data_IF_139614111596
#
_entry.id   IF_139614111596
#
_cell.length_a   1.000
_cell.length_b   1.000
_cell.length_c   1.000
_cell.angle_alpha   90.00
_cell.angle_beta   90.00
_cell.angle_gamma   90.00
#
_symmetry.space_group_name_H-M   'P 1'
#
loop_
_entity.id
_entity.type
_entity.pdbx_description
1 polymer ?
#
# COMPACT_ATOMS: atom_id res chain seq x y z
N UNK A 1 14.31 13.14 18.31
CA UNK A 1 14.51 13.07 17.41
C UNK A 1 13.75 12.81 16.07
N UNK A 2 13.95 13.63 15.01
CA UNK A 2 13.31 13.95 13.89
C UNK A 2 13.84 13.23 12.58
N UNK A 3 13.66 12.74 11.60
CA UNK A 3 14.66 12.34 10.25
C UNK A 3 15.59 11.70 10.32
N UNK A 4 15.83 11.13 11.52
CA UNK A 4 17.37 10.08 11.62
C UNK A 4 17.58 9.10 10.71
N UNK A 5 18.75 9.67 9.30
CA UNK A 5 19.03 9.16 9.02
C UNK A 5 20.63 8.54 9.10
N UNK A 6 20.96 7.44 8.72
CA UNK A 6 22.69 7.00 8.87
C UNK A 6 23.08 6.28 7.78
N UNK A 7 24.40 6.85 7.29
CA UNK A 7 25.00 6.68 6.06
C UNK A 7 26.43 6.06 6.11
N UNK A 8 26.72 5.74 5.34
CA UNK A 8 27.88 5.39 5.33
C UNK A 8 29.43 5.89 4.16
N UNK A 9 30.25 6.20 4.55
CA UNK A 9 30.74 7.12 3.83
C UNK A 9 31.82 6.15 2.75
N UNK A 10 32.21 6.65 2.14
CA UNK A 10 33.75 6.10 1.49
C UNK A 10 33.40 4.94 0.44
N UNK A 11 32.65 4.50 0.05
CA UNK A 11 31.97 3.13 -0.72
C UNK A 11 32.62 1.91 -0.08
N UNK A 12 32.95 1.99 1.68
CA UNK A 12 33.73 1.21 2.65
C UNK A 12 32.44 -0.39 2.56
N UNK A 13 31.12 0.26 2.74
CA UNK A 13 29.98 -0.55 2.94
C UNK A 13 29.44 -0.83 1.55
N UNK A 14 28.79 -2.24 1.39
CA UNK A 14 28.06 -2.34 0.44
C UNK A 14 26.34 -1.59 0.73
N UNK A 15 26.22 -0.92 -0.17
CA UNK A 15 25.13 0.26 0.40
C UNK A 15 23.63 -0.92 0.04
N UNK A 16 23.72 -1.94 -1.15
CA UNK A 16 22.27 -2.55 -1.09
C UNK A 16 22.54 -3.41 0.12
N UNK A 17 23.42 -3.80 0.65
CA UNK A 17 23.17 -4.83 2.11
C UNK A 17 22.79 -4.24 3.28
N UNK A 18 22.47 -2.80 3.45
CA UNK A 18 22.37 -1.89 4.37
C UNK A 18 20.63 -2.45 4.59
N UNK A 19 20.54 -2.69 6.23
CA UNK A 19 19.25 -2.76 6.37
C UNK A 19 18.42 -1.45 7.10
N UNK A 20 17.42 -1.23 7.25
CA UNK A 20 16.75 -0.14 7.15
C UNK A 20 17.09 1.15 7.86
N UNK A 21 18.22 2.21 7.79
CA UNK A 21 18.98 3.12 8.04
C UNK A 21 18.39 4.29 8.01
N UNK A 22 17.22 4.60 7.60
CA UNK A 22 16.54 6.00 7.98
C UNK A 22 15.26 5.75 8.88
N UNK A 23 14.96 6.84 9.65
CA UNK A 23 13.97 6.47 10.74
C UNK A 23 13.47 8.20 11.20
N UNK A 24 11.75 7.93 10.74
CA UNK A 24 11.45 9.36 10.89
C UNK A 24 11.47 10.19 12.45
N UNK A 25 11.53 8.92 13.16
CA UNK A 25 10.89 9.36 14.80
C UNK A 25 12.16 8.50 15.78
N UNK A 26 12.70 9.12 16.79
CA UNK A 26 13.76 8.23 17.33
C UNK A 26 12.39 9.17 19.21
N UNK A 27 12.71 8.05 19.63
CA UNK A 27 12.14 8.34 20.92
C UNK A 27 13.38 7.92 22.23
N UNK A 28 13.56 8.38 22.68
CA UNK A 28 14.42 8.33 24.64
C UNK A 28 13.89 6.80 24.57
N UNK A 29 14.88 6.19 24.99
CA UNK A 29 14.66 5.09 24.98
C UNK A 29 14.41 4.12 24.33
N UNK A 30 14.98 4.12 22.87
CA UNK A 30 15.16 3.00 21.93
C UNK A 30 16.64 2.96 21.35
N UNK A 31 16.28 2.01 20.51
CA UNK A 31 17.83 1.96 20.08
C UNK A 31 17.74 1.74 18.98
N UNK A 32 18.41 2.77 17.79
CA UNK A 32 18.74 2.31 16.13
C UNK A 32 19.70 1.39 15.82
N UNK A 33 19.44 0.80 15.15
CA UNK A 33 20.38 -0.60 14.74
C UNK A 33 20.16 -0.44 13.43
N UNK A 34 21.62 -0.11 12.63
CA UNK A 34 21.78 -0.40 11.37
C UNK A 34 22.30 -1.57 11.17
N UNK A 35 22.68 -2.29 10.22
CA UNK A 35 24.01 -3.34 9.94
C UNK A 35 24.16 -3.62 8.40
N UNK A 36 24.86 -3.78 7.95
CA UNK A 36 25.38 -3.95 6.39
C UNK A 36 26.68 -5.06 6.11
N UNK A 37 27.13 -5.22 4.84
CA UNK A 37 28.19 -5.83 4.62
C UNK A 37 29.41 -4.72 4.50
N UNK A 38 30.45 -5.19 4.30
CA UNK A 38 31.80 -4.16 3.84
C UNK A 38 31.66 -4.69 2.28
N UNK A 39 32.19 -3.95 1.36
CA UNK A 39 32.59 -4.23 0.00
C UNK A 39 33.83 -4.82 0.09
N UNK A 40 33.72 -6.13 -1.07
CA UNK A 40 34.89 -7.18 -1.00
C UNK A 40 36.26 -6.62 -1.75
N UNK A 41 36.96 -6.43 -1.02
CA UNK A 41 38.12 -6.30 -1.54
C UNK A 41 38.73 -4.92 -0.75
N UNK A 42 37.78 -4.61 0.30
CA UNK A 42 38.07 -3.35 0.39
C UNK A 42 39.46 -3.34 1.35
N UNK A 43 40.36 -2.39 1.59
CA UNK A 43 41.30 -2.47 2.24
C UNK A 43 41.22 -1.14 3.29
N UNK A 44 40.18 -0.94 3.29
CA UNK A 44 40.33 0.56 4.65
C UNK A 44 40.21 -0.29 5.36
N UNK A 45 41.01 0.42 6.34
CA UNK A 45 41.17 0.15 8.00
C UNK A 45 39.67 0.84 8.89
N UNK A 46 39.38 1.49 8.82
CA UNK A 46 38.10 3.05 9.04
C UNK A 46 36.44 2.50 8.36
N UNK A 47 35.61 2.18 9.14
CA UNK A 47 33.98 2.76 8.69
C UNK A 47 33.62 4.20 9.21
N UNK A 48 33.60 4.70 8.49
CA UNK A 48 32.68 6.79 8.43
C UNK A 48 31.87 6.23 8.63
N UNK A 49 30.85 6.94 9.53
CA UNK A 49 29.08 6.93 9.64
C UNK A 49 29.09 7.89 9.75
N UNK A 50 27.80 8.88 9.07
CA UNK A 50 26.98 9.67 9.10
C UNK A 50 25.74 9.99 9.34
N UNK A 51 25.21 10.43 10.98
CA UNK A 51 24.08 10.58 10.94
C UNK A 51 23.87 11.42 11.07
N UNK A 52 22.30 11.85 10.30
CA UNK A 52 21.48 13.03 10.43
C UNK A 52 20.28 13.28 11.16
N UNK A 53 19.86 14.43 10.81
CA UNK A 53 18.13 14.92 11.42
C UNK A 53 18.02 15.93 12.27
N UNK A 54 16.96 15.76 12.80
CA UNK A 54 16.50 17.01 13.29
C UNK A 54 15.92 17.15 14.80
N UNK A 55 16.27 18.11 15.72
CA UNK A 55 16.16 18.20 17.38
C UNK A 55 15.21 19.71 17.33
N UNK A 56 14.71 19.60 18.52
CA UNK A 56 14.12 21.29 19.13
C UNK A 56 15.09 22.30 18.90
N UNK A 57 16.13 22.57 18.63
CA UNK A 57 17.06 23.28 18.27
C UNK A 57 17.67 23.52 17.19
N UNK A 58 17.53 22.46 15.91
CA UNK A 58 18.12 22.97 14.70
C UNK A 58 18.41 20.87 14.00
N UNK A 59 19.29 21.50 13.37
CA UNK A 59 19.36 20.10 11.96
C UNK A 59 20.58 19.72 13.30
N UNK A 60 20.95 18.31 13.14
CA UNK A 60 22.34 17.76 13.81
C UNK A 60 22.93 16.59 12.50
N UNK A 61 24.13 16.87 12.76
CA UNK A 61 24.97 16.05 11.64
C UNK A 61 26.19 15.70 12.36
N UNK A 62 26.18 14.43 12.91
CA UNK A 62 27.59 13.92 13.26
C UNK A 62 27.78 12.69 12.56
N UNK A 63 29.42 13.12 12.23
CA UNK A 63 29.98 12.18 11.62
C UNK A 63 31.12 11.38 12.37
N UNK A 64 31.11 10.25 12.59
CA UNK A 64 31.80 8.76 13.87
C UNK A 64 32.77 7.96 12.47
N UNK A 65 33.82 8.07 12.95
CA UNK A 65 35.25 6.94 11.89
C UNK A 65 35.12 5.97 13.08
N UNK A 66 34.97 4.67 13.08
CA UNK A 66 35.45 3.46 13.67
C UNK A 66 36.73 2.80 12.66
N UNK A 67 37.89 2.24 13.59
CA UNK A 67 38.39 0.90 13.00
C UNK A 67 37.47 -0.35 12.64
N UNK A 68 38.04 -0.78 11.63
CA UNK A 68 37.67 -2.54 11.15
C UNK A 68 38.25 -3.20 12.21
N UNK A 69 37.92 -3.13 13.27
CA UNK A 69 38.38 -3.64 14.18
C UNK A 69 38.02 -5.31 13.97
N UNK A 70 39.19 -6.32 13.69
CA UNK A 70 39.14 -7.88 14.07
C UNK A 70 38.36 -8.01 15.70
N UNK A 71 37.72 -7.72 16.22
CA UNK A 71 37.39 -8.26 17.72
C UNK A 71 36.31 -8.64 17.89
N UNK A 72 36.19 -9.54 18.95
CA UNK A 72 36.63 -10.48 19.53
C UNK A 72 36.50 -11.66 19.62
N UNK A 73 37.32 -12.84 19.74
CA UNK A 73 37.22 -14.22 20.74
C UNK A 73 35.83 -14.44 21.67
N UNK A 74 34.86 -14.43 20.99
CA UNK A 74 33.25 -14.34 21.75
C UNK A 74 33.48 -15.60 21.65
N UNK A 75 32.71 -16.54 22.34
CA UNK A 75 31.92 -18.32 22.37
C UNK A 75 31.43 -18.18 21.06
N UNK A 76 30.86 -17.55 20.53
CA UNK A 76 29.77 -17.61 19.32
C UNK A 76 30.60 -16.99 18.13
N UNK A 77 31.00 -18.04 17.28
CA UNK A 77 31.41 -17.86 16.06
C UNK A 77 30.50 -16.67 15.43
N UNK A 78 30.98 -16.09 14.06
CA UNK A 78 29.96 -14.91 13.29
C UNK A 78 28.77 -14.40 13.93
N UNK A 79 28.63 -14.00 15.23
CA UNK A 79 27.81 -13.37 15.56
C UNK A 79 27.41 -12.28 14.93
N UNK A 80 28.38 -11.16 14.47
CA UNK A 80 27.89 -9.86 13.20
C UNK A 80 27.46 -10.12 12.22
N UNK A 81 27.56 -11.66 11.66
CA UNK A 81 26.81 -11.38 10.80
C UNK A 81 25.04 -12.16 10.92
N UNK A 82 25.46 -12.87 11.66
CA UNK A 82 23.70 -13.72 11.82
C UNK A 82 23.03 -13.00 12.48
N UNK A 83 23.90 -11.47 13.15
CA UNK A 83 22.77 -10.08 13.54
C UNK A 83 22.42 -9.68 12.65
N UNK A 84 23.21 -9.43 11.46
CA UNK A 84 23.42 -8.82 9.72
C UNK A 84 21.89 -9.51 9.23
N UNK A 85 21.98 -10.79 9.19
CA UNK A 85 21.15 -11.87 8.57
C UNK A 85 19.79 -11.39 9.20
N UNK A 86 19.87 -12.02 10.61
CA UNK A 86 18.26 -11.65 11.67
C UNK A 86 17.67 -10.31 10.99
N UNK A 87 18.35 -9.61 11.31
CA UNK A 87 17.70 -7.87 10.84
C UNK A 87 17.56 -7.91 9.62
N UNK A 88 17.94 -8.50 8.35
CA UNK A 88 17.55 -8.53 7.34
C UNK A 88 16.52 -8.92 6.73
N UNK A 89 16.38 -10.65 7.16
CA UNK A 89 15.12 -11.31 6.94
C UNK A 89 14.08 -10.57 7.81
N UNK A 90 14.48 -9.66 8.92
CA UNK A 90 13.05 -9.33 9.68
C UNK A 90 12.65 -7.81 8.99
N UNK A 91 13.30 -7.36 8.11
CA UNK A 91 13.14 -5.89 7.02
C UNK A 91 12.15 -6.48 6.40
N UNK A 92 12.61 -8.00 5.65
CA UNK A 92 12.18 -8.56 4.65
C UNK A 92 11.05 -8.93 4.98
N UNK A 93 10.63 -9.42 5.81
CA UNK A 93 9.36 -9.86 6.89
C UNK A 93 8.37 -9.14 6.82
N UNK A 94 8.59 -7.87 7.36
CA UNK A 94 7.90 -6.57 7.08
C UNK A 94 7.62 -5.96 5.88
N UNK A 95 8.41 -5.98 5.19
CA UNK A 95 8.26 -5.41 4.00
C UNK A 95 6.72 -6.76 2.98
N UNK A 96 6.96 -8.25 3.15
CA UNK A 96 6.58 -9.09 2.98
C UNK A 96 5.03 -8.77 3.78
N UNK A 97 4.97 -8.53 5.13
CA UNK A 97 3.75 -8.33 5.37
C UNK A 97 3.16 -7.23 5.46
N UNK A 98 3.78 -6.43 4.54
CA UNK A 98 3.13 -4.95 3.81
C UNK A 98 2.70 -5.44 2.78
N UNK A 99 3.13 -6.38 1.80
CA UNK A 99 2.31 -6.68 0.46
C UNK A 99 1.33 -7.22 0.43
N UNK A 100 0.37 -7.23 0.16
CA UNK A 100 -0.73 -8.16 0.41
C UNK A 100 -1.08 -8.89 -1.18
N UNK A 101 -0.94 -8.01 -2.25
CA UNK A 101 -1.10 -8.23 -3.50
C UNK A 101 -0.13 -8.06 -4.77
N UNK A 102 1.22 -7.77 -4.90
CA UNK A 102 1.93 -7.94 -6.33
C UNK A 102 3.44 -8.43 -6.26
N UNK A 103 3.40 -9.07 -7.18
CA UNK A 103 4.56 -9.81 -7.30
C UNK A 103 5.60 -9.49 -7.91
N UNK A 104 6.00 -7.87 -7.23
CA UNK A 104 7.98 -7.54 -7.40
C UNK A 104 8.69 -7.89 -6.58
N UNK A 105 9.04 -9.01 -6.61
CA UNK A 105 10.05 -9.14 -6.11
C UNK A 105 11.31 -8.40 -6.58
N UNK A 106 11.76 -7.45 -5.84
CA UNK A 106 13.11 -6.38 -6.31
C UNK A 106 13.74 -7.24 -5.01
N UNK A 107 14.17 -8.32 -4.42
CA UNK A 107 14.10 -8.87 -3.22
C UNK A 107 14.66 -10.09 -3.47
N UNK A 108 15.15 -10.98 -2.48
CA UNK A 108 14.87 -12.81 -2.96
C UNK A 108 13.52 -12.96 -1.95
N UNK A 109 12.69 -14.44 -2.39
CA UNK A 109 11.84 -14.48 -1.38
C UNK A 109 12.71 -14.55 -0.18
N UNK A 110 11.47 -14.37 0.75
CA UNK A 110 11.80 -14.25 2.43
C UNK A 110 12.11 -16.00 2.90
N UNK A 111 11.35 -17.27 2.43
CA UNK A 111 11.66 -18.40 2.47
C UNK A 111 13.25 -18.55 1.86
N UNK A 112 13.94 -18.27 0.62
CA UNK A 112 15.02 -18.29 0.37
C UNK A 112 15.73 -17.76 0.76
N UNK A 113 15.75 -16.34 1.40
CA UNK A 113 16.44 -15.87 2.45
C UNK A 113 16.51 -16.39 4.03
N UNK A 114 15.70 -16.83 4.06
CA UNK A 114 15.63 -17.84 5.67
C UNK A 114 16.41 -18.93 5.57
N UNK A 115 16.23 -19.81 4.06
CA UNK A 115 17.05 -20.90 3.87
C UNK A 115 18.63 -20.53 3.56
N UNK A 116 18.61 -19.57 2.91
CA UNK A 116 19.97 -18.64 2.76
C UNK A 116 20.74 -18.54 4.24
N UNK A 117 20.28 -18.16 4.92
CA UNK A 117 20.57 -17.97 6.24
C UNK A 117 20.46 -18.74 7.27
N UNK A 118 19.89 -20.10 7.14
CA UNK A 118 19.49 -21.09 8.01
C UNK A 118 18.48 -21.16 9.46
N UNK A 119 17.73 -20.14 9.36
CA UNK A 119 16.42 -19.85 10.04
C UNK A 119 15.66 -20.58 9.90
N UNK A 120 14.64 -20.96 10.81
CA UNK A 120 13.44 -22.10 10.52
C UNK A 120 12.38 -20.72 11.00
N UNK A 121 11.06 -20.92 9.77
CA UNK A 121 10.05 -19.93 9.56
C UNK A 121 8.73 -20.52 10.16
N UNK A 122 7.80 -19.99 10.67
CA UNK A 122 6.64 -20.82 10.58
C UNK A 122 5.90 -20.10 8.98
N UNK A 123 5.86 -20.95 8.35
CA UNK A 123 4.94 -20.63 7.16
C UNK A 123 3.11 -20.03 7.13
N UNK A 124 2.59 -20.83 8.51
CA UNK A 124 1.40 -20.41 8.27
C UNK A 124 1.08 -18.72 8.62
N UNK A 125 2.03 -18.32 9.66
CA UNK A 125 1.80 -16.87 9.83
C UNK A 125 2.18 -15.85 8.62
N UNK A 126 2.10 -16.30 7.30
CA UNK A 126 2.59 -15.58 6.19
C UNK A 126 1.27 -15.47 5.47
N UNK A 127 0.53 -14.03 4.88
CA UNK A 127 -0.40 -14.03 4.28
C UNK A 127 -0.28 -14.91 2.61
N UNK A 128 -0.91 -16.22 2.66
CA UNK A 128 -0.82 -17.09 1.06
C UNK A 128 -0.21 -16.35 -0.02
N UNK A 129 1.07 -16.35 -0.82
CA UNK A 129 1.90 -16.05 -1.94
C UNK A 129 0.84 -16.10 -3.18
N UNK A 130 0.85 -15.62 -4.76
CA UNK A 130 -0.03 -15.96 -5.80
C UNK A 130 1.23 -15.91 -5.93
N UNK A 131 1.35 -17.38 -7.07
CA UNK A 131 2.14 -17.83 -8.02
C UNK A 131 2.15 -16.87 -9.04
N UNK A 132 3.32 -17.17 -9.99
CA UNK A 132 4.47 -16.49 -11.15
C UNK A 132 3.27 -16.31 -12.01
N UNK A 133 3.28 -15.12 -13.25
CA UNK A 133 2.94 -15.30 -14.73
C UNK A 133 2.73 -13.90 -15.35
N UNK A 134 3.33 -14.02 -16.56
CA UNK A 134 3.47 -12.74 -17.25
C UNK A 134 2.25 -12.13 -17.41
N UNK A 135 2.83 -10.92 -17.60
CA UNK A 135 2.14 -9.12 -17.66
C UNK A 135 0.85 -9.57 -18.46
N UNK A 136 -0.31 -8.57 -18.08
CA UNK A 136 -0.92 -8.12 -18.92
C UNK A 136 -1.60 -6.62 -18.02
N UNK A 137 -1.39 -5.46 -18.78
CA UNK A 137 -2.27 -3.72 -19.15
C UNK A 137 -3.25 -3.98 -19.94
N UNK A 138 -4.50 -3.89 -19.15
CA UNK A 138 -5.78 -3.34 -20.33
C UNK A 138 -6.93 -3.26 -19.64
N UNK A 139 -7.88 -2.39 -19.30
CA UNK A 139 -7.68 -1.11 -20.47
C UNK A 139 -8.34 -0.17 -19.31
N UNK A 140 -7.99 0.41 -18.20
CA UNK A 140 -8.31 1.27 -17.23
C UNK A 140 -9.84 1.67 -16.79
N UNK A 141 -10.54 2.45 -15.96
CA UNK A 141 -11.40 3.26 -14.91
C UNK A 141 -11.03 1.88 -13.55
N UNK A 142 -11.25 3.25 -11.78
CA UNK A 142 -10.72 2.55 -10.83
C UNK A 142 -11.67 1.05 -10.41
N UNK A 143 -10.95 0.10 -10.18
CA UNK A 143 -11.40 -1.19 -10.42
C UNK A 143 -11.62 -1.79 -8.88
N UNK A 144 -12.62 -1.65 -8.46
CA UNK A 144 -13.14 -1.76 -6.94
C UNK A 144 -12.95 -3.35 -6.53
N UNK A 145 -12.35 -3.55 -5.61
CA UNK A 145 -12.76 -4.94 -5.00
C UNK A 145 -13.22 -4.93 -3.62
N UNK A 146 -14.32 -5.87 -3.33
CA UNK A 146 -14.54 -5.80 -2.16
C UNK A 146 -14.29 -7.29 -1.81
N UNK A 147 -13.96 -7.38 -0.87
CA UNK A 147 -14.21 -9.23 -0.06
C UNK A 147 -14.69 -8.75 1.08
N UNK A 148 -15.88 -9.58 1.40
CA UNK A 148 -16.77 -9.75 2.34
C UNK A 148 -15.64 -10.11 3.93
N UNK A 149 -15.74 -9.38 5.07
CA UNK A 149 -15.29 -9.55 5.62
C UNK A 149 -15.75 -10.98 6.40
N UNK A 150 -16.70 -11.96 6.30
CA UNK A 150 -17.58 -12.82 6.66
C UNK A 150 -16.94 -13.66 5.72
N UNK A 151 -16.67 -13.93 4.48
CA UNK A 151 -16.50 -14.83 4.05
C UNK A 151 -15.34 -14.61 2.79
N UNK A 152 -14.99 -15.79 2.33
CA UNK A 152 -14.36 -15.88 0.71
C UNK A 152 -14.74 -15.04 -0.69
N UNK A 153 -16.05 -13.85 -0.55
CA UNK A 153 -16.92 -13.40 -1.67
C UNK A 153 -16.14 -12.63 -1.86
N UNK A 154 -16.13 -12.21 -3.21
CA UNK A 154 -15.40 -11.19 -3.75
C UNK A 154 -16.19 -10.08 -4.73
N UNK A 155 -16.78 -9.43 -4.44
CA UNK A 155 -17.45 -8.36 -5.57
C UNK A 155 -16.20 -7.45 -6.28
N UNK A 156 -16.39 -7.19 -7.61
CA UNK A 156 -15.95 -6.34 -8.30
C UNK A 156 -17.19 -5.37 -9.48
N UNK A 157 -16.79 -4.19 -9.50
CA UNK A 157 -17.00 -3.24 -10.56
C UNK A 157 -16.16 -1.81 -10.63
N UNK A 158 -16.15 -1.49 -11.47
CA UNK A 158 -15.69 -0.84 -12.09
C UNK A 158 -16.46 0.66 -12.17
N UNK A 159 -15.93 2.11 -11.67
CA UNK A 159 -16.52 3.42 -11.41
C UNK A 159 -15.57 4.38 -12.37
N UNK A 160 -16.78 5.24 -13.13
CA UNK A 160 -16.48 5.95 -14.11
C UNK A 160 -16.54 7.63 -14.01
N UNK A 161 -16.19 8.40 -14.44
CA UNK A 161 -16.34 10.15 -14.16
C UNK A 161 -15.50 10.79 -15.16
N UNK A 162 -15.60 11.83 -15.38
CA UNK A 162 -14.72 12.62 -16.47
C UNK A 162 -13.53 12.80 -15.39
N UNK A 163 -12.43 13.64 -16.43
CA UNK A 163 -11.18 13.74 -15.45
C UNK A 163 -11.58 15.06 -14.31
N UNK A 164 -10.90 15.25 -13.10
CA UNK A 164 -11.61 16.10 -12.08
C UNK A 164 -12.48 15.80 -11.25
N UNK A 165 -13.30 14.53 -11.13
CA UNK A 165 -14.45 13.80 -10.87
C UNK A 165 -14.18 13.18 -9.24
N UNK A 166 -14.39 13.82 -8.27
CA UNK A 166 -14.16 13.50 -6.77
C UNK A 166 -14.84 12.60 -6.23
N UNK A 167 -15.02 11.75 -5.95
CA UNK A 167 -15.60 10.41 -5.17
C UNK A 167 -15.34 10.23 -3.88
N UNK A 168 -16.43 9.85 -2.78
CA UNK A 168 -16.06 9.88 -1.38
C UNK A 168 -16.05 7.90 -1.51
N UNK A 169 -14.91 7.00 -0.99
CA UNK A 169 -14.58 5.86 -0.97
C UNK A 169 -15.20 5.10 0.45
N UNK A 170 -14.37 6.34 1.38
CA UNK A 170 -14.97 5.42 2.81
C UNK A 170 -14.84 7.13 3.29
N UNK A 171 -16.29 6.89 4.20
CA UNK A 171 -16.02 8.05 4.93
C UNK A 171 -16.83 7.09 6.35
N UNK A 172 -16.38 7.99 7.79
CA UNK A 172 -17.03 7.20 8.75
C UNK A 172 -16.87 8.05 9.80
N UNK A 173 -18.11 9.34 10.15
CA UNK A 173 -18.18 10.45 11.19
C UNK A 173 -17.70 10.02 12.14
N UNK A 174 -18.07 8.69 12.99
CA UNK A 174 -17.78 8.48 14.29
C UNK A 174 -16.38 8.38 14.29
N UNK A 175 -15.85 7.79 13.61
CA UNK A 175 -13.87 8.15 13.32
C UNK A 175 -13.24 8.98 12.70
N UNK A 176 -13.96 10.08 12.59
CA UNK A 176 -13.64 11.30 12.11
C UNK A 176 -12.99 11.19 10.20
N UNK A 177 -13.16 10.03 9.86
CA UNK A 177 -12.43 9.45 8.69
C UNK A 177 -12.81 9.88 7.71
N UNK A 178 -12.35 10.20 6.76
CA UNK A 178 -12.63 10.26 5.63
C UNK A 178 -11.92 9.51 4.44
N UNK A 179 -12.03 9.19 3.30
CA UNK A 179 -11.10 8.58 1.99
C UNK A 179 -11.96 9.06 0.77
N UNK A 180 -11.35 9.85 -0.39
CA UNK A 180 -11.61 10.36 -1.27
C UNK A 180 -10.74 10.30 -2.24
N UNK A 181 -11.22 9.84 -4.16
CA UNK A 181 -10.36 9.97 -4.86
C UNK A 181 -10.65 10.97 -6.30
N UNK A 182 -9.75 11.18 -6.37
CA UNK A 182 -10.25 12.15 -7.96
C UNK A 182 -9.66 11.57 -9.26
N UNK A 183 -10.53 11.53 -9.74
CA UNK A 183 -10.12 11.02 -11.08
C UNK A 183 -9.23 11.66 -11.92
N UNK A 184 -8.61 10.83 -12.92
CA UNK A 184 -7.85 11.21 -14.25
C UNK A 184 -7.94 10.32 -15.79
N UNK A 185 -7.95 10.89 -16.68
CA UNK A 185 -8.12 10.05 -17.88
C UNK A 185 -6.58 9.57 -18.40
N UNK A 186 -6.76 8.88 -18.91
CA UNK A 186 -5.47 8.52 -19.13
C UNK A 186 -4.66 9.29 -20.58
N UNK A 187 -3.84 9.73 -20.25
CA UNK A 187 -3.21 11.09 -20.97
C UNK A 187 -2.69 10.60 -22.13
N UNK A 188 -2.67 11.73 -23.24
CA UNK A 188 -2.31 11.55 -24.25
C UNK A 188 -2.87 10.41 -25.52
N UNK A 189 -4.47 10.64 -26.07
CA UNK A 189 -5.02 10.37 -26.40
C UNK A 189 -5.61 11.33 -27.28
N UNK A 190 -5.32 12.30 -28.28
CA UNK A 190 -5.62 13.54 -28.77
C UNK A 190 -6.84 12.47 -30.61
N UNK A 191 -7.31 11.84 -30.45
CA UNK A 191 -7.60 10.81 -31.31
C UNK A 191 -9.34 11.77 -31.08
N UNK A 192 -9.91 12.27 -31.70
CA UNK A 192 -11.13 13.11 -31.83
C UNK A 192 -11.99 12.02 -32.43
N UNK A 193 -11.60 10.62 -32.77
CA UNK A 193 -12.38 9.97 -33.49
C UNK A 193 -12.81 8.21 -32.88
N UNK A 194 -13.18 8.92 -31.12
CA UNK A 194 -13.31 7.71 -30.54
C UNK A 194 -14.68 7.68 -30.31
N UNK A 195 -14.95 6.23 -30.75
CA UNK A 195 -16.52 6.47 -30.28
C UNK A 195 -17.07 5.49 -28.37
N UNK A 196 -15.76 5.91 -27.92
CA UNK A 196 -15.94 5.11 -26.50
C UNK A 196 -14.89 6.67 -25.37
N UNK A 197 -15.68 6.81 -24.50
CA UNK A 197 -14.46 7.78 -23.67
C UNK A 197 -13.00 6.56 -22.93
N UNK A 198 -12.57 7.90 -22.65
CA UNK A 198 -11.32 7.16 -22.19
C UNK A 198 -11.42 6.73 -20.90
N UNK A 199 -10.31 5.62 -20.77
CA UNK A 199 -10.44 5.05 -19.31
C UNK A 199 -9.75 5.63 -17.96
N UNK A 200 -10.57 5.88 -17.28
CA UNK A 200 -10.38 6.67 -16.04
C UNK A 200 -9.39 6.04 -14.80
N UNK A 201 -8.63 6.77 -14.06
CA UNK A 201 -7.78 6.42 -12.45
C UNK A 201 -7.94 7.12 -11.54
N UNK A 202 -7.67 6.91 -10.42
CA UNK A 202 -7.55 7.43 -9.38
C UNK A 202 -6.20 8.12 -9.67
N UNK A 203 -5.95 9.30 -9.91
CA UNK A 203 -4.92 10.47 -9.77
C UNK A 203 -4.44 10.82 -8.44
N UNK A 204 -4.89 11.08 -7.93
CA UNK A 204 -5.08 11.60 -6.51
C UNK A 204 -5.95 10.80 -5.26
N UNK A 205 -5.66 10.69 -4.22
CA UNK A 205 -6.14 10.38 -3.33
C UNK A 205 -6.16 11.30 -1.70
N UNK A 206 -7.03 11.73 -1.71
CA UNK A 206 -7.12 12.28 -0.25
C UNK A 206 -7.73 11.58 1.05
N UNK A 207 -7.05 11.80 2.45
CA UNK A 207 -7.83 11.02 3.50
C UNK A 207 -7.50 11.94 4.57
N UNK A 208 -8.66 12.10 5.08
CA UNK A 208 -8.86 12.83 6.68
C UNK A 208 -8.91 12.14 7.77
N UNK A 209 -8.38 12.58 8.73
CA UNK A 209 -8.40 11.55 9.85
C UNK A 209 -8.54 12.89 11.15
N UNK A 210 -9.79 13.16 11.63
CA UNK A 210 -9.89 14.54 12.61
C UNK A 210 -9.77 15.84 11.76
N UNK A 211 -9.07 16.61 12.27
CA UNK A 211 -8.28 17.80 11.59
C UNK A 211 -7.35 17.81 10.64
N UNK A 212 -6.51 16.97 10.55
CA UNK A 212 -5.44 16.23 9.65
C UNK A 212 -5.82 15.65 8.57
N UNK A 213 -5.27 15.97 7.39
CA UNK A 213 -5.43 15.60 6.00
C UNK A 213 -4.13 14.93 5.17
N UNK A 214 -4.19 14.22 4.67
CA UNK A 214 -3.17 13.47 3.71
C UNK A 214 -3.47 13.29 2.22
N UNK A 215 -2.68 14.47 1.11
CA UNK A 215 -3.23 14.01 0.04
C UNK A 215 -1.63 13.64 -0.83
N UNK A 216 -2.12 12.81 -1.36
CA UNK A 216 -1.07 11.35 -2.42
C UNK A 216 -1.26 11.95 -3.49
N UNK A 217 -0.71 12.37 -4.12
CA UNK A 217 -0.52 12.78 -6.09
C UNK A 217 0.87 12.22 -6.38
N UNK A 218 1.04 12.13 -7.49
CA UNK A 218 2.36 11.45 -8.21
C UNK A 218 3.38 12.22 -8.08
N UNK A 219 3.34 13.51 -7.52
CA UNK A 219 4.71 14.51 -7.31
C UNK A 219 5.33 14.05 -5.88
N UNK A 220 4.01 14.41 -4.84
CA UNK A 220 4.36 14.25 -3.60
C UNK A 220 3.30 13.41 -2.49
N UNK A 221 3.67 13.27 -1.26
CA UNK A 221 2.46 13.24 -0.48
C UNK A 221 2.63 14.24 0.46
N UNK A 222 1.82 14.76 0.71
CA UNK A 222 1.38 16.09 1.63
C UNK A 222 0.55 15.60 3.24
N UNK A 223 1.00 16.28 3.76
CA UNK A 223 0.36 16.18 5.36
C UNK A 223 0.11 17.34 5.93
N UNK A 224 -1.28 18.00 5.76
CA UNK A 224 -1.15 19.26 6.86
C UNK A 224 -1.12 20.49 5.49
N UNK A 225 -0.41 20.23 4.53
CA UNK A 225 -0.09 21.39 3.54
C UNK A 225 1.30 21.71 4.30
N UNK A 226 2.11 21.24 5.15
CA UNK A 226 3.40 21.83 5.79
C UNK A 226 4.27 21.17 5.22
N UNK A 227 4.84 20.19 4.50
CA UNK A 227 5.61 19.64 3.82
C UNK A 227 5.57 18.19 3.18
N UNK A 228 6.28 18.02 1.17
CA UNK A 228 5.97 17.40 0.74
C UNK A 228 6.57 16.01 1.25
N UNK A 229 5.91 14.82 1.36
CA UNK A 229 7.00 13.53 1.47
C UNK A 229 7.37 13.01 0.14
N UNK A 230 8.94 12.44 -0.79
CA UNK A 230 9.00 12.16 -1.68
C UNK A 230 8.77 10.61 -1.95
N UNK A 231 8.20 10.07 -2.94
CA UNK A 231 7.97 9.04 -3.04
C UNK A 231 9.24 8.01 -2.69
N UNK A 232 10.08 8.70 -3.56
CA UNK A 232 11.53 8.03 -3.67
C UNK A 232 12.51 7.53 -1.86
N UNK A 233 11.78 7.65 -0.82
CA UNK A 233 12.04 7.62 0.43
C UNK A 233 11.10 7.00 1.48
N UNK A 234 11.33 5.79 2.21
CA UNK A 234 11.00 5.22 2.80
C UNK A 234 10.65 5.87 4.42
N UNK A 235 9.44 6.44 4.38
CA UNK A 235 9.12 7.30 5.23
C UNK A 235 8.07 6.76 6.49
N UNK A 236 8.14 7.51 7.84
CA UNK A 236 7.05 7.32 9.03
C UNK A 236 6.51 8.01 9.97
N UNK A 237 5.43 8.71 9.57
CA UNK A 237 4.96 9.80 9.42
C UNK A 237 3.27 9.70 10.68
N UNK A 238 3.74 10.15 12.58
CA UNK A 238 2.62 10.02 12.62
C UNK A 238 1.42 10.98 12.33
N UNK A 239 0.28 11.19 11.92
CA UNK A 239 -0.45 12.42 11.51
C UNK A 239 -1.78 11.62 12.19
N UNK A 240 -2.85 12.72 13.09
CA UNK A 240 -3.10 12.27 13.74
C UNK A 240 -2.65 11.43 15.00
N UNK A 241 -3.46 10.46 15.56
CA UNK A 241 -3.25 9.26 16.08
C UNK A 241 -2.56 7.63 15.35
N UNK A 242 -3.23 7.91 13.65
CA UNK A 242 -2.23 6.94 13.00
C UNK A 242 -1.26 7.28 12.57
N UNK A 243 -0.90 6.16 12.00
CA UNK A 243 0.91 5.96 11.38
C UNK A 243 0.65 5.14 10.24
N UNK A 244 1.40 6.73 9.12
CA UNK A 244 1.73 6.40 7.60
C UNK A 244 2.91 5.88 7.01
N UNK A 245 3.10 4.87 6.70
CA UNK A 245 4.79 4.71 6.16
C UNK A 245 4.35 4.89 4.65
N UNK A 246 5.21 5.59 4.28
CA UNK A 246 5.87 5.48 2.66
C UNK A 246 6.64 3.89 2.43
N UNK A 247 6.55 3.29 1.56
CA UNK A 247 7.52 1.72 1.01
C UNK A 247 7.86 1.95 0.15
N UNK A 248 9.08 1.46 -0.20
CA UNK A 248 9.21 1.10 -1.43
C UNK A 248 9.21 1.53 -2.96
N UNK A 249 8.59 3.53 -2.66
CA UNK A 249 8.11 4.16 -3.78
C UNK A 249 7.15 3.98 -4.74
N UNK A 250 6.09 2.84 -4.05
CA UNK A 250 4.97 2.48 -4.63
C UNK A 250 4.07 2.12 -3.47
N UNK A 251 3.90 2.07 -2.62
CA UNK A 251 2.99 1.73 -1.02
C UNK A 251 2.86 2.96 -0.12
N UNK A 252 2.09 3.51 -0.24
CA UNK A 252 1.71 3.89 1.50
C UNK A 252 0.67 3.54 2.38
N UNK A 253 0.80 3.10 3.42
CA UNK A 253 0.18 2.54 4.60
C UNK A 253 -0.10 3.19 5.49
N UNK A 254 -1.33 3.55 5.83
CA UNK A 254 -1.82 4.32 7.10
C UNK A 254 -2.76 3.45 8.39
N UNK A 255 -2.30 3.07 9.62
CA UNK A 255 -2.31 2.22 10.66
C UNK A 255 -2.89 3.30 11.12
N UNK A 256 -3.97 3.27 12.06
CA UNK A 256 -4.83 3.23 12.98
C UNK A 256 -5.14 2.91 14.35
N UNK A 257 -4.56 3.62 15.83
CA UNK A 257 -4.70 2.62 17.22
C UNK A 257 -6.25 1.38 17.09
N UNK A 258 -7.43 2.62 16.17
CA UNK A 258 -8.82 2.04 16.45
C UNK A 258 -8.53 0.54 15.34
N UNK A 259 -7.53 0.07 15.04
CA UNK A 259 -7.48 -0.83 14.17
C UNK A 259 -7.79 -0.83 12.43
N UNK A 260 -8.07 0.16 12.29
CA UNK A 260 -8.39 0.65 10.56
C UNK A 260 -7.12 1.02 10.58
N UNK A 261 -6.88 -0.08 9.09
CA UNK A 261 -5.52 -0.08 8.09
C UNK A 261 -5.97 0.14 6.70
N UNK A 262 -5.16 0.99 5.89
CA UNK A 262 -5.66 1.91 4.79
C UNK A 262 -4.08 1.81 4.31
N UNK A 263 -3.99 0.67 2.87
CA UNK A 263 -3.45 1.15 1.77
C UNK A 263 -3.32 1.70 0.41
N UNK A 264 -2.66 2.37 0.18
CA UNK A 264 -2.73 3.03 -1.27
C UNK A 264 -1.46 2.58 -2.01
N UNK A 265 -1.61 2.01 -3.28
CA UNK A 265 -0.48 1.20 -4.23
C UNK A 265 -0.76 2.04 -5.48
N UNK A 266 0.48 2.78 -5.52
CA UNK A 266 0.94 3.67 -6.63
C UNK A 266 1.14 2.75 -8.28
N UNK A 267 0.91 2.62 -9.17
CA UNK A 267 0.81 2.22 -10.42
C UNK A 267 1.85 3.08 -11.20
N UNK A 268 2.72 3.12 -11.66
CA UNK A 268 3.65 3.98 -12.48
C UNK A 268 3.75 2.92 -13.97
N UNK A 269 3.40 3.87 -14.86
CA UNK A 269 3.08 3.62 -16.47
C UNK A 269 4.52 4.08 -16.82
N UNK A 270 4.69 3.29 -18.18
CA UNK A 270 5.80 3.29 -18.74
C UNK A 270 5.83 4.94 -19.37
N UNK A 271 6.86 5.17 -18.98
CA UNK A 271 6.98 6.99 -19.66
C UNK A 271 6.35 7.91 -18.62
N UNK A 272 5.72 7.76 -17.32
CA UNK A 272 5.46 8.61 -16.39
C UNK A 272 4.07 9.46 -17.24
N UNK A 273 3.55 9.23 -17.98
CA UNK A 273 2.33 10.17 -18.41
C UNK A 273 1.14 10.06 -17.52
N UNK A 274 1.08 9.16 -17.05
CA UNK A 274 -0.13 8.96 -15.91
C UNK A 274 0.02 7.97 -15.13
N UNK A 275 0.62 8.22 -13.98
CA UNK A 275 -0.07 7.57 -12.39
C UNK A 275 -0.70 7.30 -11.72
N UNK A 276 -1.35 6.22 -11.34
CA UNK A 276 -2.51 6.00 -10.75
C UNK A 276 -2.63 5.38 -9.52
N UNK A 277 -3.60 5.21 -9.25
CA UNK A 277 -3.75 4.70 -7.08
C UNK A 277 -4.75 3.73 -7.37
N UNK A 278 -4.23 2.55 -6.54
CA UNK A 278 -5.06 1.97 -5.86
C UNK A 278 -5.20 1.89 -4.85
N UNK A 279 -6.88 1.74 -4.17
CA UNK A 279 -6.86 2.38 -2.42
C UNK A 279 -7.49 1.09 -2.03
N UNK A 280 -7.08 0.61 -0.94
CA UNK A 280 -7.26 -1.20 -0.24
C UNK A 280 -7.72 -0.64 1.12
N UNK A 281 -8.62 -1.33 1.17
CA UNK A 281 -9.08 -1.64 3.23
C UNK A 281 -8.22 -3.21 3.63
N UNK A 282 -7.68 -2.70 4.50
CA UNK A 282 -6.76 -4.02 5.25
C UNK A 282 -7.72 -4.97 5.80
N UNK A 283 -7.47 -6.13 6.11
CA UNK A 283 -8.54 -6.53 7.13
C UNK A 283 -8.37 -6.58 8.75
N UNK A 284 -9.31 -7.31 9.41
CA UNK A 284 -9.50 -7.06 10.78
C UNK A 284 -10.32 -5.50 10.92
N UNK A 285 -10.78 -4.48 10.39
CA UNK A 285 -11.09 -3.28 10.60
C UNK A 285 -12.58 -3.29 11.22
N UNK A 286 -12.28 -2.56 12.43
CA UNK A 286 -13.62 -1.80 13.02
C UNK A 286 -13.76 -0.66 12.74
N UNK A 287 -14.68 -0.71 11.63
CA UNK A 287 -15.74 0.53 11.02
C UNK A 287 -16.82 0.85 12.16
N UNK A 288 -17.63 2.12 12.30
CA UNK A 288 -18.46 2.46 12.64
C UNK A 288 -20.15 1.84 12.28
N UNK A 289 -20.83 2.00 12.64
CA UNK A 289 -22.29 1.20 11.93
C UNK A 289 -22.40 2.52 10.83
N UNK A 290 -21.86 3.50 11.16
CA UNK A 290 -22.16 4.81 10.55
C UNK A 290 -21.41 5.01 9.33
N UNK A 291 -20.87 4.07 9.10
CA UNK A 291 -19.37 4.18 7.35
C UNK A 291 -20.59 4.18 6.23
N UNK A 292 -19.71 4.87 5.42
CA UNK A 292 -20.24 5.02 4.20
C UNK A 292 -19.41 4.89 3.09
N UNK A 293 -19.25 5.56 1.75
CA UNK A 293 -18.28 5.38 1.03
C UNK A 293 -18.76 4.52 -0.35
N UNK A 294 -17.94 4.77 -1.37
CA UNK A 294 -18.06 3.87 -2.08
C UNK A 294 -17.75 1.80 -1.76
N UNK A 295 -16.64 2.33 -0.87
CA UNK A 295 -16.09 1.25 -0.25
C UNK A 295 -16.65 1.08 0.84
N UNK A 296 -16.88 2.00 1.49
CA UNK A 296 -17.07 2.12 3.13
C UNK A 296 -18.83 1.58 3.44
N UNK A 297 -19.86 1.73 2.80
CA UNK A 297 -20.73 0.95 2.98
C UNK A 297 -20.56 -0.54 3.21
N UNK A 298 -19.92 -1.15 2.07
CA UNK A 298 -19.91 -2.78 2.20
C UNK A 298 -19.48 -3.15 3.82
N UNK A 299 -18.71 -2.28 4.16
CA UNK A 299 -18.54 -2.70 5.61
C UNK A 299 -19.54 -3.40 7.02
N UNK A 300 -20.55 -2.50 6.35
CA UNK A 300 -21.93 -2.78 7.51
C UNK A 300 -23.28 -3.78 6.54
N UNK A 301 -22.80 -3.91 5.48
CA UNK A 301 -23.30 -4.70 4.22
C UNK A 301 -23.66 -6.09 4.17
N UNK A 302 -24.70 -6.96 4.41
CA UNK A 302 -24.69 -7.76 4.34
C UNK A 302 -24.65 -8.51 2.33
N UNK A 303 -23.74 -9.48 2.56
CA UNK A 303 -23.27 -10.09 1.44
C UNK A 303 -23.22 -11.41 1.07
N UNK A 304 -23.97 -12.23 0.11
CA UNK A 304 -24.15 -13.65 0.12
C UNK A 304 -24.40 -14.33 -1.13
N UNK A 305 -23.89 -15.18 -1.74
CA UNK A 305 -23.98 -15.70 -3.10
C UNK A 305 -25.05 -17.04 -2.98
N UNK A 306 -25.94 -16.83 -4.14
CA UNK A 306 -26.99 -17.98 -3.81
C UNK A 306 -26.65 -19.21 -4.66
N UNK A 307 -25.98 -20.01 -4.24
CA UNK A 307 -25.85 -21.00 -4.68
C UNK A 307 -26.04 -21.89 -5.51
N UNK A 308 -27.28 -21.86 -5.10
CA UNK A 308 -28.15 -23.05 -6.40
C UNK A 308 -28.64 -22.19 -7.29
N UNK A 309 -28.34 -20.34 -7.52
CA UNK A 309 -28.53 -20.02 -8.72
C UNK A 309 -27.23 -20.15 -9.91
N UNK A 310 -26.00 -20.54 -9.47
CA UNK A 310 -24.59 -20.65 -9.76
C UNK A 310 -24.76 -21.52 -10.84
N UNK A 311 -24.82 -21.13 -12.28
CA UNK A 311 -24.68 -21.86 -13.66
C UNK A 311 -23.63 -21.61 -14.54
N UNK A 312 -22.95 -22.52 -14.67
CA UNK A 312 -21.88 -22.92 -15.80
C UNK A 312 -22.66 -22.09 -17.17
N UNK A 313 -22.13 -21.27 -18.15
CA UNK A 313 -22.54 -20.94 -19.53
C UNK A 313 -21.43 -22.15 -20.74
N UNK A 314 -22.35 -21.86 -21.92
CA UNK A 314 -21.79 -23.01 -22.55
C UNK A 314 -20.40 -22.80 -22.95
N UNK A 315 -19.66 -21.42 -22.66
CA UNK A 315 -18.25 -20.39 -22.87
C UNK A 315 -17.58 -20.69 -21.24
N UNK A 316 -18.00 -21.21 -20.63
CA UNK A 316 -17.25 -21.77 -19.38
C UNK A 316 -17.32 -20.53 -18.34
N UNK A 317 -18.27 -19.13 -18.68
CA UNK A 317 -18.31 -18.30 -17.42
C UNK A 317 -19.85 -19.24 -16.43
N UNK A 318 -19.11 -18.64 -15.65
CA UNK A 318 -19.94 -18.91 -13.99
C UNK A 318 -21.10 -17.87 -14.06
N UNK A 319 -22.10 -17.83 -13.90
CA UNK A 319 -23.28 -16.95 -13.53
C UNK A 319 -24.07 -17.37 -12.72
N UNK A 320 -24.50 -15.96 -11.85
CA UNK A 320 -25.33 -16.31 -10.36
C UNK A 320 -26.05 -15.17 -9.88
N UNK A 321 -26.71 -15.23 -8.41
CA UNK A 321 -27.37 -13.77 -8.01
C UNK A 321 -26.49 -13.77 -6.90
N UNK A 322 -26.01 -12.67 -6.75
CA UNK A 322 -25.56 -11.78 -5.68
C UNK A 322 -26.58 -11.28 -4.62
N UNK A 323 -26.92 -11.42 -3.39
CA UNK A 323 -27.55 -11.40 -2.33
C UNK A 323 -27.22 -9.90 -1.65
N UNK A 324 -27.55 -8.85 -1.66
CA UNK A 324 -26.97 -7.67 -1.10
C UNK A 324 -27.96 -6.62 -0.48
N UNK A 325 -27.92 -6.87 0.77
CA UNK A 325 -29.45 -6.42 1.76
C UNK A 325 -30.57 -6.83 1.70
N UNK A 326 -30.76 -7.99 0.97
CA UNK A 326 -31.63 -9.21 0.22
C UNK A 326 -31.61 -8.08 -1.23
N UNK A 327 -31.14 -7.73 -1.53
CA UNK A 327 -31.37 -7.18 -2.85
C UNK A 327 -30.77 -7.91 -3.92
N UNK A 328 -31.80 -9.06 -4.64
CA UNK A 328 -30.96 -9.39 -5.73
C UNK A 328 -29.81 -8.53 -7.33
N UNK A 329 -29.14 -9.39 -7.50
CA UNK A 329 -27.50 -8.86 -8.57
C UNK A 329 -27.90 -9.70 -8.60
N UNK A 330 -27.82 -9.82 -10.41
CA UNK A 330 -27.24 -10.89 -11.23
C UNK A 330 -25.68 -10.46 -11.71
N UNK A 331 -25.29 -11.44 -11.22
CA UNK A 331 -23.59 -11.03 -11.19
C UNK A 331 -23.08 -12.54 -12.41
N UNK A 332 -21.64 -12.08 -12.95
CA UNK A 332 -20.78 -13.01 -13.54
C UNK A 332 -19.52 -12.94 -12.76
N UNK A 333 -19.02 -14.39 -12.56
CA UNK A 333 -17.72 -14.74 -12.04
C UNK A 333 -16.87 -14.47 -13.26
N UNK A 334 -15.41 -13.30 -12.72
CA UNK A 334 -14.62 -13.20 -13.45
C UNK A 334 -13.55 -12.97 -13.01
N UNK A 335 -12.35 -13.25 -14.03
CA UNK A 335 -10.79 -14.02 -13.25
C UNK A 335 -10.18 -13.00 -13.66
N UNK A 336 -9.22 -11.92 -12.83
CA UNK A 336 -8.26 -10.98 -12.89
C UNK A 336 -7.19 -11.27 -12.88
N UNK A 337 -6.33 -10.79 -13.05
CA UNK A 337 -4.47 -11.06 -13.18
C UNK A 337 -4.29 -10.60 -11.63
N UNK A 338 -4.64 -9.72 -11.19
CA UNK A 338 -4.08 -9.46 -10.14
C UNK A 338 -5.16 -9.14 -9.16
N UNK A 339 -5.92 -9.89 -9.33
CA UNK A 339 -7.26 -9.52 -8.41
C UNK A 339 -7.92 -11.22 -7.67
N UNK A 340 -7.39 -11.83 -8.71
CA UNK A 340 -8.13 -13.06 -8.36
C UNK A 340 -9.39 -13.52 -9.09
N UNK A 341 -9.96 -14.48 -8.55
CA UNK A 341 -11.41 -14.28 -8.79
C UNK A 341 -12.44 -13.46 -8.30
N UNK A 342 -13.61 -13.19 -9.02
CA UNK A 342 -14.33 -12.10 -8.06
C UNK A 342 -15.90 -12.28 -9.44
N UNK A 343 -16.98 -11.37 -8.42
CA UNK A 343 -17.90 -11.36 -9.01
C UNK A 343 -18.37 -10.23 -8.96
N UNK A 344 -18.47 -10.17 -10.79
CA UNK A 344 -19.35 -8.61 -11.37
C UNK A 344 -20.69 -8.36 -12.02
N UNK A 345 -20.58 -7.61 -11.63
CA UNK A 345 -22.51 -7.10 -12.39
C UNK A 345 -21.87 -6.09 -13.51
N UNK A 346 -22.29 -6.70 -14.94
CA UNK A 346 -22.06 -5.80 -15.64
C UNK A 346 -23.74 -4.86 -16.36
N UNK A 347 -24.75 -4.89 -15.17
CA UNK A 347 -25.45 -3.77 -15.09
C UNK A 347 -25.05 -2.83 -15.13
N UNK A 348 -25.28 -1.57 -16.00
CA UNK A 348 -25.00 -0.19 -15.81
C UNK A 348 -23.60 -0.17 -14.56
N UNK A 349 -22.39 -1.09 -15.41
CA UNK A 349 -21.12 -0.98 -14.69
C UNK A 349 -20.99 -1.22 -12.97
N UNK A 350 -21.96 -1.95 -12.39
CA UNK A 350 -21.71 -2.61 -11.60
C UNK A 350 -22.69 -1.56 -10.60
N UNK A 351 -23.17 -0.37 -10.95
CA UNK A 351 -23.34 0.64 -9.74
C UNK A 351 -24.92 0.29 -8.95
N UNK A 352 -26.00 -0.84 -9.96
CA UNK A 352 -26.78 -1.18 -8.91
C UNK A 352 -26.35 -1.81 -7.73
N UNK A 353 -25.25 -1.94 -7.16
CA UNK A 353 -24.07 -2.90 -6.23
C UNK A 353 -24.04 -1.54 -4.82
N UNK A 354 -24.57 -0.10 -5.59
CA UNK A 354 -24.39 0.72 -4.78
C UNK A 354 -25.83 1.17 -3.96
N UNK A 355 -25.89 1.61 -2.81
CA UNK A 355 -26.85 1.78 -1.95
C UNK A 355 -27.73 2.78 -2.11
N UNK A 356 -26.77 3.34 -2.76
CA UNK A 356 -27.33 5.02 -3.35
C UNK A 356 -26.82 5.00 -4.95
N UNK A 357 -27.55 6.40 -4.94
CA UNK A 357 -26.91 6.36 -6.70
C UNK A 357 -25.39 7.02 -7.01
N UNK A 358 -24.64 6.75 -7.69
CA UNK A 358 -23.34 7.21 -7.89
C UNK A 358 -23.26 8.78 -7.72
N UNK A 359 -23.80 9.42 -8.16
CA UNK A 359 -23.84 11.15 -8.27
C UNK A 359 -23.80 11.25 -6.32
N UNK A 360 -23.97 10.67 -5.26
CA UNK A 360 -24.32 10.84 -4.20
C UNK A 360 -23.18 10.47 -3.30
N UNK A 361 -22.16 9.83 -4.40
CA UNK A 361 -20.61 9.83 -3.98
C UNK A 361 -19.53 10.54 -4.52
N UNK A 362 -20.20 11.59 -5.23
CA UNK A 362 -19.87 12.78 -6.27
C UNK A 362 -19.40 13.80 -4.91
N UNK A 363 -18.25 14.40 -5.12
CA UNK A 363 -17.62 15.57 -4.16
C UNK A 363 -17.04 16.83 -4.60
N UNK A 364 -17.09 17.77 -4.20
CA UNK A 364 -16.59 19.02 -4.84
C UNK A 364 -14.88 18.69 -5.06
N UNK A 365 -14.50 18.59 -3.49
CA UNK A 365 -12.99 18.71 -3.64
C UNK A 365 -12.61 17.52 -3.01
N UNK A 366 -11.36 16.78 -2.75
CA UNK A 366 -10.54 15.99 -2.09
C UNK A 366 -10.47 16.13 -0.86
N UNK A 367 -10.84 17.36 -0.50
CA UNK A 367 -10.83 17.51 1.09
C UNK A 367 -12.21 17.96 1.63
N UNK A 368 -13.55 17.35 1.11
CA UNK A 368 -14.89 17.48 1.81
C UNK A 368 -15.09 16.13 2.21
N UNK A 369 -16.00 16.23 3.12
CA UNK A 369 -16.71 15.84 3.42
C UNK A 369 -18.61 15.34 3.19
N UNK A 370 -18.99 14.57 3.20
CA UNK A 370 -20.40 14.45 3.13
C UNK A 370 -20.85 14.82 4.28
N UNK A 371 -21.61 16.10 3.79
CA UNK A 371 -22.57 16.85 4.50
C UNK A 371 -23.94 16.01 5.41
#
# INVERSE_FOLDING_TARGET
MFNVQTSYLDDVVDQDSLTKHSYLTYYDGQDLIVAGRLQEGTNSLTITSRVTGTVAGGDFDVETSAPVEQTFDREIENYAERGWKFLTLTNQIEVRNLQTTSPIQDGPDVLELAETFEFVLDESRFPPQVIRGRGDTAAGDPHIVIQDPRSDLRICFDIHGPQGTVVSLVEDPALELAVNGEMVEKGNITNSNRKKPPPTFFGRIGILLGNDWISVSREHVMVNSDLPFNWFRNTVVEVASCKLRIVSIKVIKISCPNGVIMKILRHRVSHGDYDHFDFFLGKGQVFSSSVDGIIGQFQRRQMSLVKSSIRKTRYGKEKGVLLLDEKEIKVTKITRRRIGSCWASYAKMGLPMLERGYEDYILPRLTSKRV
#
